data_IF_469357355087
#
_entry.id   IF_469357355087
#
_cell.length_a   1.000
_cell.length_b   1.000
_cell.length_c   1.000
_cell.angle_alpha   90.00
_cell.angle_beta   90.00
_cell.angle_gamma   90.00
#
_symmetry.space_group_name_H-M   'P 1'
#
loop_
_entity.id
_entity.type
_entity.pdbx_description
1 polymer ?
#
# COMPACT_ATOMS: atom_id res chain seq x y z
N UNK A 1 -6.90 12.39 -52.18
CA UNK A 1 -5.80 12.83 -51.45
C UNK A 1 -6.31 12.81 -49.98
N UNK A 2 -7.25 12.60 -49.29
CA UNK A 2 -7.70 13.31 -48.19
C UNK A 2 -8.49 12.22 -47.38
N UNK A 3 -8.26 10.53 -47.24
CA UNK A 3 -8.91 10.09 -46.15
C UNK A 3 -8.18 8.85 -45.42
N UNK A 4 -6.51 9.33 -44.87
CA UNK A 4 -5.96 8.13 -44.09
C UNK A 4 -5.37 8.76 -43.08
N UNK A 5 -5.15 9.88 -42.76
CA UNK A 5 -4.92 10.95 -41.85
C UNK A 5 -5.89 10.68 -40.25
N UNK A 6 -7.07 10.43 -40.25
CA UNK A 6 -7.80 10.31 -39.21
C UNK A 6 -8.10 9.19 -38.27
N UNK A 7 -7.78 7.65 -38.64
CA UNK A 7 -7.61 6.87 -38.00
C UNK A 7 -6.00 6.60 -37.30
N UNK A 8 -5.06 7.89 -37.10
CA UNK A 8 -3.88 7.46 -36.56
C UNK A 8 -3.95 8.01 -35.45
N UNK A 9 -5.09 9.01 -35.05
CA UNK A 9 -5.14 9.75 -33.21
C UNK A 9 -5.74 9.03 -32.53
N UNK A 10 -6.88 8.12 -32.64
CA UNK A 10 -7.61 7.51 -32.29
C UNK A 10 -6.56 5.97 -31.24
N UNK A 11 -5.36 5.74 -32.11
CA UNK A 11 -4.30 4.60 -31.27
C UNK A 11 -3.63 5.21 -30.19
N UNK A 12 -3.60 6.74 -30.03
CA UNK A 12 -2.89 7.35 -29.55
C UNK A 12 -3.58 7.68 -27.82
N UNK A 13 -4.13 6.78 -26.99
CA UNK A 13 -5.02 7.35 -26.16
C UNK A 13 -5.63 5.72 -25.10
N UNK A 14 -4.07 5.33 -24.78
CA UNK A 14 -4.59 4.30 -23.56
C UNK A 14 -2.60 4.15 -23.49
N UNK A 15 -2.01 5.09 -22.92
CA UNK A 15 -0.62 4.46 -21.85
C UNK A 15 -1.56 3.98 -21.16
N UNK A 16 -1.51 2.50 -21.26
CA UNK A 16 -1.29 1.72 -19.76
C UNK A 16 -0.17 2.35 -19.37
N UNK A 17 -0.05 2.81 -18.43
CA UNK A 17 0.76 2.91 -17.02
C UNK A 17 1.66 1.60 -17.05
N UNK A 18 2.44 1.17 -17.47
CA UNK A 18 3.31 -0.17 -17.18
C UNK A 18 3.92 -0.26 -16.03
N UNK A 19 3.45 -0.26 -14.61
CA UNK A 19 4.04 -0.60 -13.37
C UNK A 19 5.07 -1.74 -13.15
N UNK A 20 6.19 -1.84 -13.23
CA UNK A 20 7.20 -2.66 -13.28
C UNK A 20 6.82 -3.35 -12.01
N UNK A 21 7.18 -4.28 -11.77
CA UNK A 21 7.04 -5.00 -10.30
C UNK A 21 8.25 -6.03 -9.84
N UNK A 22 8.88 -5.90 -8.98
CA UNK A 22 9.65 -7.19 -8.91
C UNK A 22 9.87 -7.94 -7.51
N UNK A 23 10.51 -9.06 -7.87
CA UNK A 23 10.49 -10.39 -7.17
C UNK A 23 11.09 -10.38 -5.70
N UNK A 24 10.91 -10.27 -4.00
CA UNK A 24 11.53 -10.43 -3.14
C UNK A 24 11.16 -11.76 -2.28
N UNK A 25 12.36 -12.79 -2.75
CA UNK A 25 11.87 -13.88 -2.26
C UNK A 25 11.52 -14.78 -0.82
N UNK A 26 12.02 -13.55 -0.07
CA UNK A 26 11.51 -13.72 1.20
C UNK A 26 12.67 -13.99 2.13
N UNK A 27 13.60 -13.88 1.73
CA UNK A 27 14.81 -14.31 2.37
C UNK A 27 14.82 -13.27 3.41
N UNK A 28 15.71 -13.19 4.41
CA UNK A 28 16.27 -12.11 5.66
C UNK A 28 16.84 -10.72 4.94
N UNK A 29 17.13 -11.02 3.99
CA UNK A 29 18.49 -9.97 2.75
C UNK A 29 17.75 -9.64 1.54
N UNK A 30 16.15 -9.85 1.62
CA UNK A 30 15.32 -9.98 0.55
C UNK A 30 14.46 -8.92 0.30
N UNK A 31 14.99 -7.50 0.43
CA UNK A 31 13.89 -6.34 0.51
C UNK A 31 14.55 -4.97 -0.65
N UNK A 32 13.61 -4.24 -0.80
CA UNK A 32 13.86 -2.94 -1.66
C UNK A 32 13.43 -1.94 -0.53
N UNK A 33 14.59 -0.78 -1.01
CA UNK A 33 14.74 0.24 -0.03
C UNK A 33 14.58 1.42 -1.13
N UNK A 34 13.33 2.19 -0.33
CA UNK A 34 12.65 3.84 -1.06
C UNK A 34 13.32 4.84 -0.33
N UNK A 35 13.11 5.81 -0.77
CA UNK A 35 13.22 7.12 -0.41
C UNK A 35 12.03 6.78 0.84
N UNK A 36 12.15 7.99 1.95
CA UNK A 36 11.96 7.54 3.13
C UNK A 36 10.41 8.57 2.94
N UNK A 37 9.23 8.30 2.80
CA UNK A 37 8.11 8.83 3.16
C UNK A 37 8.13 10.09 4.02
N UNK A 38 7.37 11.07 3.87
CA UNK A 38 7.33 12.25 4.87
C UNK A 38 5.94 12.69 5.14
N UNK A 39 5.11 12.42 5.94
CA UNK A 39 3.81 12.33 6.24
C UNK A 39 3.95 14.04 6.57
N UNK A 40 4.14 14.88 5.84
CA UNK A 40 4.32 16.77 6.66
C UNK A 40 2.94 17.37 6.22
N UNK A 41 2.00 16.66 5.77
CA UNK A 41 0.40 17.28 5.27
C UNK A 41 -0.70 16.47 5.55
N UNK A 42 -1.70 16.94 5.80
CA UNK A 42 -3.40 16.52 5.72
C UNK A 42 -3.57 15.42 3.97
N UNK A 43 -3.94 14.67 4.18
CA UNK A 43 -4.36 13.54 2.95
C UNK A 43 -3.16 13.08 2.23
N UNK A 44 -2.29 12.99 2.86
CA UNK A 44 -0.89 12.00 2.41
C UNK A 44 -1.17 10.23 2.46
N UNK A 45 -0.92 9.53 1.51
CA UNK A 45 -1.07 8.00 1.68
C UNK A 45 0.72 7.60 1.34
N UNK A 46 0.46 6.15 1.08
CA UNK A 46 1.44 5.21 0.97
C UNK A 46 0.63 4.17 -0.15
N UNK A 47 0.60 4.21 -1.43
CA UNK A 47 0.09 3.03 -1.93
C UNK A 47 0.87 1.75 -2.76
N UNK A 48 0.94 0.87 -2.45
CA UNK A 48 1.62 -0.61 -3.90
C UNK A 48 0.22 -1.42 -3.38
N UNK A 49 1.18 -2.97 -4.78
CA UNK A 49 0.24 -3.82 -4.84
C UNK A 49 1.14 -4.99 -4.66
N UNK A 50 0.71 -5.81 -3.67
CA UNK A 50 1.71 -7.08 -3.60
C UNK A 50 1.00 -8.29 -4.17
N UNK A 51 1.32 -9.40 -4.12
CA UNK A 51 1.13 -10.99 -4.43
C UNK A 51 2.30 -12.05 -3.62
N UNK A 52 1.68 -12.29 -2.58
CA UNK A 52 2.33 -13.37 -2.15
C UNK A 52 1.28 -14.97 -1.80
N UNK A 53 2.28 -16.05 -1.59
CA UNK A 53 1.99 -17.21 -1.19
C UNK A 53 2.12 -17.51 0.67
N UNK A 54 2.78 -16.48 1.35
CA UNK A 54 3.34 -16.42 2.54
C UNK A 54 1.92 -15.98 3.34
N UNK A 55 1.17 -15.89 3.97
CA UNK A 55 0.14 -16.18 4.91
C UNK A 55 0.82 -15.12 5.64
N UNK A 56 2.14 -14.70 6.26
CA UNK A 56 2.86 -13.92 7.21
C UNK A 56 4.26 -13.10 6.92
N UNK A 57 4.19 -11.61 7.08
CA UNK A 57 5.28 -11.33 6.10
C UNK A 57 5.05 -9.55 6.95
N UNK A 58 6.50 -9.15 6.73
CA UNK A 58 6.54 -7.56 6.44
C UNK A 58 6.45 -7.05 5.04
N UNK A 59 5.27 -6.75 4.77
CA UNK A 59 5.24 -6.12 3.62
C UNK A 59 5.78 -4.75 3.30
N UNK A 60 6.00 -3.66 4.76
CA UNK A 60 6.20 -1.98 4.67
C UNK A 60 7.01 -2.31 5.81
N UNK A 61 8.28 -1.62 6.15
CA UNK A 61 8.79 -0.92 7.19
C UNK A 61 9.22 0.31 7.07
N UNK A 62 8.71 1.57 8.10
CA UNK A 62 9.76 2.58 8.05
C UNK A 62 9.75 3.12 9.48
N UNK A 63 10.47 3.59 9.99
CA UNK A 63 10.78 4.56 11.49
C UNK A 63 10.94 5.58 10.98
N UNK A 64 11.52 6.68 12.25
CA UNK A 64 12.71 7.69 12.50
C UNK A 64 13.80 7.25 13.00
N UNK A 65 14.11 6.26 13.01
CA UNK A 65 15.80 5.78 13.10
C UNK A 65 15.61 5.25 14.47
N UNK A 66 14.38 4.51 15.03
CA UNK A 66 14.86 3.93 16.29
C UNK A 66 13.88 4.51 17.57
N UNK A 67 13.60 5.82 17.28
CA UNK A 67 13.20 6.77 18.61
C UNK A 67 11.62 6.56 18.98
N UNK A 68 10.40 6.43 17.89
CA UNK A 68 9.19 7.08 18.23
C UNK A 68 8.09 6.31 17.44
N UNK A 69 8.64 7.06 16.16
CA UNK A 69 7.37 7.34 14.96
C UNK A 69 8.08 6.00 13.78
N UNK A 70 7.09 5.34 13.61
CA UNK A 70 7.46 4.35 12.80
C UNK A 70 6.08 3.56 12.04
N UNK A 71 5.95 2.69 10.95
CA UNK A 71 4.74 2.23 9.99
C UNK A 71 5.23 1.24 10.01
N UNK A 72 4.34 0.04 10.13
CA UNK A 72 4.87 -1.47 10.19
C UNK A 72 3.32 -2.03 9.27
N UNK A 73 3.44 -2.19 7.86
CA UNK A 73 2.64 -2.98 6.96
C UNK A 73 2.92 -4.34 6.85
N UNK A 74 1.93 -5.36 7.81
CA UNK A 74 2.33 -6.76 7.48
C UNK A 74 1.03 -7.84 7.41
N UNK A 75 1.90 -8.85 6.80
CA UNK A 75 0.41 -10.12 6.83
C UNK A 75 0.23 -11.05 8.20
N UNK A 76 -0.84 -11.38 9.06
CA UNK A 76 -1.10 -11.91 10.27
C UNK A 76 -2.04 -12.59 9.44
N UNK A 77 -1.82 -14.26 9.24
CA UNK A 77 -2.68 -15.37 8.61
C UNK A 77 -3.38 -14.89 7.98
N UNK A 78 -3.01 -14.21 6.42
CA UNK A 78 -3.47 -13.72 5.45
C UNK A 78 -4.39 -12.34 5.54
N UNK A 79 -4.74 -11.72 6.97
CA UNK A 79 -5.15 -10.71 7.31
C UNK A 79 -3.53 -9.59 6.83
N UNK A 80 -4.54 -8.26 6.30
CA UNK A 80 -3.26 -6.97 6.28
C UNK A 80 -3.47 -6.70 7.71
N UNK A 81 -2.54 -5.82 8.44
CA UNK A 81 -2.53 -5.62 9.51
C UNK A 81 -1.45 -4.31 9.56
N UNK A 82 -2.07 -3.26 9.83
CA UNK A 82 -0.78 -2.08 10.21
C UNK A 82 -0.31 -2.01 11.99
N UNK A 83 0.65 -1.36 12.00
CA UNK A 83 1.11 -1.16 13.04
C UNK A 83 1.67 0.55 12.79
N UNK A 84 1.10 1.40 13.72
CA UNK A 84 1.79 2.85 13.58
C UNK A 84 1.69 3.73 14.50
N UNK A 85 2.66 4.44 14.83
CA UNK A 85 2.83 5.82 15.88
C UNK A 85 3.34 6.81 15.21
N UNK A 86 3.01 7.92 15.54
CA UNK A 86 3.01 9.94 15.30
C UNK A 86 3.15 10.49 16.27
N UNK A 87 3.75 10.51 16.84
CA UNK A 87 4.08 11.23 18.56
C UNK A 87 2.87 11.09 19.40
N UNK A 88 1.54 10.45 19.13
CA UNK A 88 0.62 10.25 20.26
C UNK A 88 0.29 8.96 20.41
N UNK A 89 1.27 7.79 20.37
CA UNK A 89 1.16 6.31 20.86
C UNK A 89 0.67 5.46 19.89
N UNK A 90 1.33 4.16 19.95
CA UNK A 90 0.95 2.94 19.05
C UNK A 90 -0.67 2.79 18.70
N UNK A 91 -0.62 2.75 17.71
CA UNK A 91 -1.78 1.92 17.11
C UNK A 91 -1.92 1.03 16.43
N UNK A 92 -3.30 0.39 15.52
CA UNK A 92 -3.15 -0.66 14.84
C UNK A 92 -5.24 -0.78 14.44
N UNK A 93 -4.45 -0.72 12.74
CA UNK A 93 -5.45 -1.31 12.01
C UNK A 93 -5.46 -2.68 11.43
N UNK A 94 -6.66 -3.41 10.89
CA UNK A 94 -6.38 -4.29 10.21
C UNK A 94 -7.57 -4.89 9.44
N UNK A 95 -7.47 -5.30 8.34
CA UNK A 95 -8.67 -5.82 7.71
C UNK A 95 -8.36 -7.22 7.12
N UNK A 96 -8.82 -7.81 7.87
CA UNK A 96 -9.12 -9.55 7.96
C UNK A 96 -9.11 -9.95 6.37
N UNK A 97 -8.07 -11.30 5.94
CA UNK A 97 -8.69 -11.47 5.18
C UNK A 97 -10.14 -12.31 4.35
N UNK A 98 -11.71 -12.21 5.56
CA UNK A 98 -12.71 -12.73 4.93
C UNK A 98 -13.69 -11.55 4.09
N UNK A 99 -12.47 -10.24 4.61
CA UNK A 99 -13.11 -9.20 3.74
C UNK A 99 -12.86 -8.79 2.41
N UNK A 100 -12.06 -9.08 1.90
CA UNK A 100 -11.36 -8.97 0.82
C UNK A 100 -10.94 -10.00 -0.35
N UNK A 101 -10.66 -11.13 0.22
CA UNK A 101 -10.82 -12.97 -0.31
C UNK A 101 -10.55 -12.66 -1.98
N UNK A 102 -9.12 -12.77 -2.11
CA UNK A 102 -8.66 -12.85 -3.59
C UNK A 102 -8.20 -14.21 -3.77
N UNK A 103 -7.79 -15.08 -5.20
CA UNK A 103 -7.15 -16.12 -5.23
C UNK A 103 -5.96 -15.89 -5.02
N UNK A 104 -4.74 -16.41 -4.63
CA UNK A 104 -3.32 -16.63 -4.30
C UNK A 104 -2.61 -15.85 -5.78
N UNK A 105 -2.64 -16.14 -6.96
CA UNK A 105 -2.81 -15.21 -8.54
C UNK A 105 -2.82 -14.31 -8.54
N UNK A 106 -3.44 -13.35 -7.49
CA UNK A 106 -4.08 -11.79 -7.72
C UNK A 106 -3.13 -11.15 -6.82
N UNK A 107 -3.12 -9.66 -7.85
CA UNK A 107 -2.78 -8.77 -7.18
C UNK A 107 -3.70 -8.06 -5.87
N UNK A 108 -2.81 -7.73 -4.98
CA UNK A 108 -3.84 -7.03 -4.06
C UNK A 108 -3.13 -5.49 -3.84
N UNK A 109 -4.11 -4.04 -3.51
CA UNK A 109 -3.69 -2.98 -3.67
C UNK A 109 -3.82 -3.11 -2.05
N UNK A 110 -2.41 -2.04 -1.25
CA UNK A 110 -2.54 -1.50 -0.38
C UNK A 110 -2.53 -0.08 0.03
N UNK A 111 -3.11 0.43 0.33
CA UNK A 111 -3.24 1.87 0.78
C UNK A 111 -3.44 2.38 2.28
N UNK A 112 -2.05 2.90 3.05
CA UNK A 112 -2.29 3.44 4.39
C UNK A 112 -2.02 5.27 3.99
N UNK A 113 -3.10 5.68 4.65
CA UNK A 113 -3.14 7.06 4.67
C UNK A 113 -3.54 7.86 5.76
N UNK A 114 -2.84 8.85 6.05
CA UNK A 114 -3.02 9.95 6.89
C UNK A 114 -4.29 10.86 6.24
N UNK A 115 -5.14 10.48 7.01
CA UNK A 115 -5.87 11.48 6.32
C UNK A 115 -6.63 12.95 6.90
N UNK A 116 -5.87 13.11 8.28
CA UNK A 116 -5.80 14.17 8.87
C UNK A 116 -4.95 13.89 10.06
N UNK A 117 -5.02 14.99 11.16
CA UNK A 117 -4.06 15.06 12.41
C UNK A 117 -4.42 13.98 13.26
N UNK A 118 -5.84 13.20 13.45
CA UNK A 118 -6.17 12.45 14.14
C UNK A 118 -6.59 11.33 13.36
N UNK A 119 -7.01 11.11 12.09
CA UNK A 119 -7.61 10.04 11.38
C UNK A 119 -6.45 9.41 10.11
N UNK A 120 -6.61 7.84 10.18
CA UNK A 120 -5.85 7.30 9.63
C UNK A 120 -6.61 6.00 9.28
N UNK A 121 -6.50 5.75 7.84
CA UNK A 121 -7.21 4.51 7.33
C UNK A 121 -6.05 3.71 6.52
N UNK A 122 -6.52 1.98 7.01
CA UNK A 122 -5.81 1.53 5.15
C UNK A 122 -7.04 0.95 4.76
N UNK A 123 -6.74 0.89 3.70
CA UNK A 123 -7.25 0.15 2.31
C UNK A 123 -6.96 -1.26 1.81
N UNK A 124 -7.66 -2.00 2.08
CA UNK A 124 -7.11 -3.08 1.17
C UNK A 124 -7.95 -3.41 0.02
N UNK A 125 -8.04 -3.60 -1.09
CA UNK A 125 -8.76 -3.71 -2.53
C UNK A 125 -9.91 -3.31 -2.25
N UNK A 126 -10.01 -1.81 -1.47
CA UNK A 126 -10.88 -0.99 -1.60
C UNK A 126 -11.79 -1.00 -0.21
N UNK A 127 -11.47 -2.26 0.83
CA UNK A 127 -12.47 -2.37 2.05
C UNK A 127 -11.49 -1.59 3.12
N UNK A 128 -12.34 -0.67 3.70
CA UNK A 128 -11.26 0.33 4.64
C UNK A 128 -11.21 -0.31 6.27
N UNK A 129 -10.24 0.05 6.68
CA UNK A 129 -10.15 0.24 8.37
C UNK A 129 -9.52 1.64 8.63
N UNK A 130 -10.87 2.26 9.46
CA UNK A 130 -10.08 3.36 9.81
C UNK A 130 -10.27 3.51 11.43
N UNK A 131 -9.49 4.88 11.90
CA UNK A 131 -10.20 5.14 13.10
C UNK A 131 -9.81 6.58 13.29
N UNK A 132 -11.24 7.22 13.51
CA UNK A 132 -11.10 8.65 13.75
C UNK A 132 -10.41 9.13 15.17
N UNK A 133 -9.87 10.46 15.24
CA UNK A 133 -9.91 11.15 16.53
C UNK A 133 -11.05 11.11 17.40
N UNK A 134 -10.27 10.52 18.86
CA UNK A 134 -11.36 10.26 19.95
C UNK A 134 -12.16 11.37 20.03
#
# INVERSE_FOLDING_TARGET
MKLFHLLSLITQGLFILESDSFVLEGSSTSYAQFRKWYPTGKNSSIKFEYKSKSSNGILLYMDDGGYHDFIEIKLVNDSVRTRYNFGTGSRVLSVPYSKFKKEPSEWISIEFAKIDDGTTALCVDGVYAERGAF
#
